data_IF_026363325157
#
_entry.id   IF_026363325157
#
_cell.length_a   1.000
_cell.length_b   1.000
_cell.length_c   1.000
_cell.angle_alpha   90.00
_cell.angle_beta   90.00
_cell.angle_gamma   90.00
#
_symmetry.space_group_name_H-M   'P 1'
#
loop_
_entity.id
_entity.type
_entity.pdbx_description
1 polymer ?
#
# COMPACT_ATOMS: atom_id res chain seq x y z
N UNK A 1 7.97 8.07 14.81
CA UNK A 1 7.50 8.48 13.91
C UNK A 1 5.88 8.66 13.69
N UNK A 2 5.84 10.20 13.58
CA UNK A 2 4.12 10.64 13.45
C UNK A 2 3.59 9.89 12.24
N UNK A 3 2.54 9.10 12.16
CA UNK A 3 1.83 8.49 10.96
C UNK A 3 1.00 9.79 10.70
N UNK A 4 1.10 10.21 9.16
CA UNK A 4 0.10 11.08 8.50
C UNK A 4 -1.23 10.61 8.71
N UNK A 5 -2.22 11.53 8.67
CA UNK A 5 -3.85 11.40 8.66
C UNK A 5 -4.00 10.24 7.43
N UNK A 6 -3.22 10.20 6.36
CA UNK A 6 -3.46 9.67 4.90
C UNK A 6 -2.86 7.83 5.08
N UNK A 7 -1.79 8.02 6.04
CA UNK A 7 -0.83 6.71 6.45
C UNK A 7 -1.62 6.12 7.44
N UNK A 8 -2.38 6.90 8.40
CA UNK A 8 -4.03 6.05 9.30
C UNK A 8 -4.45 5.50 8.42
N UNK A 9 -5.13 6.07 7.60
CA UNK A 9 -6.18 5.82 6.80
C UNK A 9 -5.82 4.36 5.83
N UNK A 10 -4.59 4.41 5.42
CA UNK A 10 -4.00 3.75 4.52
C UNK A 10 -4.00 1.97 5.52
N UNK A 11 -3.43 2.61 6.74
CA UNK A 11 -3.58 1.24 7.82
C UNK A 11 -4.42 1.05 8.15
N UNK A 12 -5.56 1.42 8.27
CA UNK A 12 -7.18 1.02 8.65
C UNK A 12 -7.50 0.40 7.48
N UNK A 13 -7.52 0.26 6.45
CA UNK A 13 -7.71 0.16 5.17
C UNK A 13 -6.94 -1.42 5.42
N UNK A 14 -5.59 -1.44 5.22
CA UNK A 14 -5.37 -2.72 5.05
C UNK A 14 -5.59 -3.71 6.20
N UNK A 15 -5.74 -3.34 7.69
CA UNK A 15 -6.16 -3.70 8.75
C UNK A 15 -7.49 -4.48 8.83
N UNK A 16 -8.44 -3.82 7.62
CA UNK A 16 -9.76 -4.50 7.00
C UNK A 16 -9.84 -5.61 6.34
N UNK A 17 -8.87 -5.25 4.87
CA UNK A 17 -8.91 -5.78 3.93
C UNK A 17 -8.04 -7.01 3.67
N UNK A 18 -6.83 -7.28 4.86
CA UNK A 18 -5.77 -8.52 4.75
C UNK A 18 -6.10 -9.06 6.34
N UNK A 19 -5.71 -10.32 6.57
CA UNK A 19 -5.06 -10.74 7.53
C UNK A 19 -4.01 -10.28 8.18
N UNK A 20 -3.78 -9.85 9.15
CA UNK A 20 -2.36 -9.65 9.54
C UNK A 20 -1.35 -10.50 9.44
N UNK A 21 -1.50 -11.80 9.90
CA UNK A 21 -1.16 -12.98 9.70
C UNK A 21 0.18 -13.00 8.31
N UNK A 22 -0.69 -12.16 7.58
CA UNK A 22 -0.43 -12.74 5.65
C UNK A 22 0.80 -11.35 5.66
N UNK A 23 0.50 -10.15 6.51
CA UNK A 23 1.37 -9.13 6.35
C UNK A 23 2.48 -9.55 6.41
N UNK A 24 3.34 -9.07 5.70
CA UNK A 24 4.73 -9.10 5.21
C UNK A 24 5.45 -8.50 6.25
N UNK A 25 5.31 -6.70 5.38
CA UNK A 25 5.72 -5.47 5.67
C UNK A 25 4.92 -4.48 4.75
N UNK A 26 5.01 -3.69 5.55
CA UNK A 26 3.97 -2.62 4.63
C UNK A 26 5.25 -1.18 5.17
N UNK A 27 5.81 -0.37 3.91
CA UNK A 27 6.71 0.22 3.84
C UNK A 27 6.30 1.42 3.26
N UNK A 28 6.25 2.44 3.54
CA UNK A 28 6.18 3.88 3.02
C UNK A 28 6.99 4.15 2.59
N UNK A 29 6.16 4.90 1.44
CA UNK A 29 6.95 5.09 -0.35
C UNK A 29 6.57 6.52 0.03
N UNK A 30 5.20 7.25 0.35
CA UNK A 30 4.97 8.12 0.03
C UNK A 30 4.07 8.97 0.98
N UNK A 31 3.73 10.47 1.47
CA UNK A 31 2.69 10.60 2.28
C UNK A 31 1.43 9.76 2.19
N UNK A 32 0.92 9.28 0.92
CA UNK A 32 -0.43 8.74 0.54
C UNK A 32 -0.09 7.30 -0.40
N UNK A 33 1.62 7.43 -0.22
CA UNK A 33 1.16 5.71 -0.69
C UNK A 33 2.28 4.41 0.08
N UNK A 34 1.81 3.31 0.33
CA UNK A 34 2.31 2.27 1.11
C UNK A 34 3.05 1.64 0.36
N UNK A 35 4.65 1.15 0.29
CA UNK A 35 4.13 -0.34 -0.39
C UNK A 35 3.63 -1.82 0.78
N UNK A 36 2.98 -2.25 0.17
CA UNK A 36 2.52 -3.60 0.63
C UNK A 36 3.33 -5.00 0.25
N UNK A 37 3.57 -5.85 1.09
CA UNK A 37 4.76 -7.25 0.75
C UNK A 37 3.46 -7.90 1.48
N UNK A 38 2.90 -8.91 0.91
CA UNK A 38 2.12 -10.50 1.96
C UNK A 38 2.93 -11.48 1.56
N UNK A 39 2.94 -12.39 2.11
CA UNK A 39 3.81 -13.40 2.18
C UNK A 39 3.51 -13.98 0.82
N UNK A 40 4.22 -14.93 0.19
CA UNK A 40 3.97 -15.74 -1.19
C UNK A 40 3.61 -14.99 -2.42
N UNK A 41 3.70 -12.86 -2.03
CA UNK A 41 2.99 -12.55 -3.33
C UNK A 41 4.15 -11.40 -3.42
N UNK A 42 3.78 -11.00 -4.96
CA UNK A 42 4.39 -10.14 -5.49
C UNK A 42 4.23 -8.85 -4.69
N UNK A 43 4.76 -7.62 -4.35
CA UNK A 43 4.68 -6.45 -3.77
C UNK A 43 3.07 -5.58 -4.05
N UNK A 44 2.79 -5.11 -3.54
CA UNK A 44 1.53 -3.86 -4.10
C UNK A 44 1.76 -2.41 -3.39
N UNK A 45 1.78 -1.84 -4.75
CA UNK A 45 1.60 -0.24 -3.90
C UNK A 45 0.11 0.21 -3.95
N UNK A 46 -0.17 0.74 -2.71
CA UNK A 46 -1.44 1.11 -2.03
C UNK A 46 -1.57 2.47 -2.44
N UNK A 47 -2.19 3.29 -2.94
CA UNK A 47 -2.30 4.90 -2.96
C UNK A 47 -3.35 5.07 -2.46
N UNK A 48 -3.59 5.86 -1.92
CA UNK A 48 -4.94 6.76 -0.72
C UNK A 48 -4.98 7.98 -2.07
N UNK A 49 -6.01 7.86 -2.70
CA UNK A 49 -6.72 9.35 -3.68
C UNK A 49 -7.74 10.00 -2.85
N UNK A 50 -7.34 11.63 -3.64
CA UNK A 50 -7.74 12.21 -2.92
C UNK A 50 -9.63 12.34 -2.71
N UNK A 51 -10.40 11.14 -3.12
CA UNK A 51 -11.48 10.95 -3.25
C UNK A 51 -11.57 10.42 -1.89
N UNK A 52 -10.57 9.96 -1.19
CA UNK A 52 -10.10 8.54 0.06
C UNK A 52 -10.44 7.36 -0.42
N UNK A 53 -10.34 6.95 -1.62
CA UNK A 53 -10.58 5.62 -2.34
C UNK A 53 -8.56 4.90 -1.74
N UNK A 54 -8.56 4.10 -2.11
CA UNK A 54 -7.33 3.04 -2.22
C UNK A 54 -7.47 2.36 -3.13
N UNK A 55 -6.09 2.64 -3.78
CA UNK A 55 -5.90 1.82 -5.17
C UNK A 55 -5.09 1.05 -4.86
N UNK A 56 -5.20 -0.07 -5.42
CA UNK A 56 -3.84 -1.10 -5.25
C UNK A 56 -3.41 -1.39 -6.87
N UNK A 57 -2.15 -1.32 -6.86
CA UNK A 57 -1.43 -1.46 -8.19
C UNK A 57 -0.21 -2.25 -8.10
N UNK A 58 0.34 -3.90 -8.77
CA UNK A 58 1.15 -4.38 -8.64
C UNK A 58 2.31 -3.64 -8.78
N UNK A 59 3.50 -4.09 -7.74
CA UNK A 59 4.96 -3.00 -8.20
C UNK A 59 5.13 -3.26 -9.51
N UNK A 60 5.48 -4.65 -10.09
CA UNK A 60 5.82 -5.33 -11.45
C UNK A 60 5.41 -3.53 -12.61
N UNK A 61 3.87 -3.46 -12.48
CA UNK A 61 3.17 -2.40 -13.11
C UNK A 61 3.66 -0.99 -13.51
N UNK A 62 4.35 -0.55 -12.45
CA UNK A 62 4.86 0.66 -12.33
C UNK A 62 6.15 0.93 -13.53
N UNK A 63 6.55 -0.27 -13.31
CA UNK A 63 7.96 0.00 -14.95
C UNK A 63 7.82 -0.25 -16.23
N UNK A 64 6.44 -1.16 -16.50
CA UNK A 64 6.09 -1.27 -17.85
C UNK A 64 5.55 -0.13 -18.98
N UNK A 65 6.09 0.87 -18.27
CA UNK A 65 5.51 1.94 -19.42
C UNK A 65 6.92 2.73 -19.74
N UNK A 66 8.20 1.86 -19.11
CA UNK A 66 9.86 2.48 -19.76
C UNK A 66 10.30 2.15 -20.89
N UNK A 67 9.41 1.12 -21.80
CA UNK A 67 9.93 0.47 -22.60
C UNK A 67 9.38 0.89 -24.03
#
# INVERSE_FOLDING_TARGET
MIRTPEQRQIGRWIENHYDIDKVQCAEIVTKNAVRLTLRGHEPTILILRQNGRVDQIPEAALFEEAV
#
